data_IF_714092151544
#
_entry.id   IF_714092151544
#
_cell.length_a   1.000
_cell.length_b   1.000
_cell.length_c   1.000
_cell.angle_alpha   90.00
_cell.angle_beta   90.00
_cell.angle_gamma   90.00
#
_symmetry.space_group_name_H-M   'P 1'
#
loop_
_entity.id
_entity.type
_entity.pdbx_description
1 polymer ?
#
# COMPACT_ATOMS: atom_id res chain seq x y z
N UNK A 1 -29.49 -11.40 9.09
CA UNK A 1 -28.41 -11.77 8.52
C UNK A 1 -26.99 -11.77 8.60
N UNK A 2 -26.86 -13.11 8.44
CA UNK A 2 -25.22 -13.44 9.36
C UNK A 2 -24.27 -13.37 7.85
N UNK A 3 -23.18 -12.33 8.05
CA UNK A 3 -21.75 -12.41 7.58
C UNK A 3 -20.67 -12.32 8.70
N UNK A 4 -20.37 -13.46 9.73
CA UNK A 4 -19.20 -13.24 10.54
C UNK A 4 -17.74 -13.37 9.71
N UNK A 5 -17.50 -12.26 10.30
CA UNK A 5 -15.97 -12.89 10.17
C UNK A 5 -14.83 -12.09 11.16
N UNK A 6 -15.24 -11.94 12.39
CA UNK A 6 -14.14 -11.60 13.43
C UNK A 6 -13.16 -13.10 12.99
N UNK A 7 -11.95 -12.09 12.49
CA UNK A 7 -10.81 -12.64 12.34
C UNK A 7 -10.04 -12.88 14.00
N UNK A 8 -9.89 -14.25 14.24
CA UNK A 8 -9.43 -14.85 16.15
C UNK A 8 -8.24 -14.29 15.94
N UNK A 9 -7.76 -12.83 16.22
CA UNK A 9 -6.18 -12.27 16.47
C UNK A 9 -6.22 -12.85 17.81
N UNK A 10 -5.20 -13.94 18.16
CA UNK A 10 -4.18 -13.87 19.10
C UNK A 10 -3.57 -12.55 19.25
N UNK A 11 -3.18 -12.34 20.55
CA UNK A 11 -2.68 -10.71 20.08
C UNK A 11 -1.46 -10.12 19.39
N UNK A 12 -1.38 -10.63 18.20
CA UNK A 12 -0.59 -10.25 16.93
C UNK A 12 -0.22 -8.52 17.83
N UNK A 13 1.18 -8.32 17.80
CA UNK A 13 1.73 -6.94 17.82
C UNK A 13 1.84 -6.32 16.37
N UNK A 14 0.82 -6.09 15.65
CA UNK A 14 0.49 -5.53 14.63
C UNK A 14 1.06 -3.78 14.89
N UNK A 15 2.18 -3.37 13.42
CA UNK A 15 2.08 -2.01 13.53
C UNK A 15 1.81 -1.49 12.34
N UNK A 16 1.12 -0.45 12.14
CA UNK A 16 1.17 0.24 10.58
C UNK A 16 2.25 1.30 10.58
N UNK A 17 2.87 1.81 9.90
CA UNK A 17 3.62 2.73 9.05
C UNK A 17 3.32 3.50 7.78
N UNK A 18 3.29 5.08 7.78
CA UNK A 18 2.93 5.51 6.77
C UNK A 18 3.77 6.93 6.61
N UNK A 19 4.21 6.58 4.94
CA UNK A 19 5.00 7.13 4.04
C UNK A 19 4.58 7.93 2.94
N UNK A 20 5.08 9.26 2.84
CA UNK A 20 3.92 9.63 0.93
C UNK A 20 5.39 9.35 0.50
N UNK A 21 5.03 8.81 -0.67
CA UNK A 21 5.89 8.59 -2.26
C UNK A 21 5.15 9.47 -3.16
N UNK A 22 6.15 10.49 -3.46
CA UNK A 22 5.89 11.29 -4.81
C UNK A 22 6.32 10.83 -6.09
N UNK A 23 5.12 10.78 -7.55
CA UNK A 23 5.14 10.17 -8.48
C UNK A 23 5.29 11.64 -9.43
N UNK A 24 6.76 11.70 -10.01
CA UNK A 24 6.41 12.79 -10.86
C UNK A 24 5.79 13.04 -11.93
N UNK A 25 5.12 11.67 -12.57
CA UNK A 25 4.11 11.51 -14.07
C UNK A 25 3.50 11.08 -13.72
N UNK A 26 2.39 10.38 -14.39
CA UNK A 26 1.57 9.57 -14.26
C UNK A 26 2.08 8.45 -14.51
N UNK A 27 1.77 7.25 -13.78
CA UNK A 27 2.15 5.94 -13.37
C UNK A 27 1.04 4.90 -13.52
N UNK A 28 1.17 3.71 -13.56
CA UNK A 28 0.45 2.57 -13.54
C UNK A 28 0.96 1.49 -12.06
N UNK A 29 -0.34 0.50 -11.41
CA UNK A 29 0.27 -0.17 -10.45
C UNK A 29 -0.77 -1.42 -11.34
N UNK A 30 0.23 -2.49 -11.65
CA UNK A 30 -0.09 -3.90 -12.12
C UNK A 30 -1.41 -3.94 -11.87
N UNK A 31 -1.86 -3.91 -10.77
CA UNK A 31 -3.22 -4.52 -9.81
C UNK A 31 -4.38 -3.86 -10.66
N UNK A 32 -4.18 -2.14 -11.19
CA UNK A 32 -5.49 -1.11 -11.36
C UNK A 32 -5.87 -1.24 -12.14
N UNK A 33 -5.07 -1.91 -13.67
CA UNK A 33 -5.53 -1.65 -14.81
C UNK A 33 -5.66 -0.14 -15.52
N UNK A 34 -5.10 1.34 -14.78
CA UNK A 34 -5.58 2.49 -15.24
C UNK A 34 -4.22 3.21 -14.96
N UNK A 35 -4.54 4.74 -15.51
CA UNK A 35 -3.29 5.54 -14.99
C UNK A 35 -3.75 6.44 -13.38
N UNK A 36 -2.71 6.52 -12.98
CA UNK A 36 -2.88 7.43 -11.49
C UNK A 36 -2.10 8.39 -12.01
N UNK A 37 -2.57 9.61 -11.79
CA UNK A 37 -2.05 11.02 -11.72
C UNK A 37 -0.84 10.77 -11.24
N UNK A 38 0.27 11.66 -11.49
CA UNK A 38 1.33 12.26 -10.72
C UNK A 38 0.67 13.16 -9.65
N UNK A 39 1.51 12.96 -8.52
CA UNK A 39 1.35 13.46 -7.15
C UNK A 39 1.98 12.86 -5.90
N UNK A 40 1.32 13.22 -4.67
CA UNK A 40 2.09 12.42 -3.59
C UNK A 40 1.27 11.85 -2.78
N UNK A 41 1.49 10.64 -2.42
CA UNK A 41 0.54 9.32 -2.65
C UNK A 41 1.00 8.53 -1.01
N UNK A 42 0.07 8.93 -0.35
CA UNK A 42 0.18 8.21 0.98
C UNK A 42 0.24 6.15 0.72
N UNK A 43 1.70 5.70 1.59
CA UNK A 43 1.13 4.37 1.35
C UNK A 43 1.91 3.63 2.73
N UNK A 44 1.04 3.08 3.41
CA UNK A 44 0.38 2.31 4.54
C UNK A 44 1.29 1.03 4.31
N UNK A 45 2.80 0.47 5.51
CA UNK A 45 2.45 -1.07 5.78
C UNK A 45 2.50 -1.25 7.12
N UNK A 46 1.76 -2.46 6.94
CA UNK A 46 1.64 -3.18 7.82
C UNK A 46 2.53 -4.19 8.23
N UNK A 47 3.06 -4.56 9.59
CA UNK A 47 4.17 -4.94 9.73
C UNK A 47 3.49 -5.59 11.62
N UNK A 48 3.95 -7.50 11.36
CA UNK A 48 3.86 -8.59 12.29
C UNK A 48 5.18 -8.18 13.25
N UNK A 49 5.65 -7.84 14.21
CA UNK A 49 6.21 -8.37 15.20
C UNK A 49 6.00 -9.70 15.36
N UNK A 50 7.96 -10.16 14.90
CA UNK A 50 8.08 -11.78 15.12
C UNK A 50 8.89 -12.05 16.54
N UNK A 51 7.84 -12.74 17.19
CA UNK A 51 8.62 -13.44 18.45
C UNK A 51 9.38 -14.20 18.41
N UNK A 52 9.87 -14.77 19.71
CA UNK A 52 11.20 -15.40 19.77
C UNK A 52 12.59 -15.19 19.38
N UNK A 53 12.37 -13.91 18.99
CA UNK A 53 14.01 -13.72 18.38
C UNK A 53 14.49 -12.88 19.69
N UNK A 54 15.97 -13.02 19.50
CA UNK A 54 16.60 -11.95 21.04
C UNK A 54 16.68 -10.40 20.39
N UNK A 55 15.87 -9.93 19.31
CA UNK A 55 16.30 -8.82 19.02
C UNK A 55 14.61 -8.44 18.17
N UNK A 56 14.15 -7.31 18.06
CA UNK A 56 12.86 -6.95 17.70
C UNK A 56 13.18 -6.83 16.19
N UNK A 57 12.02 -7.55 15.52
CA UNK A 57 12.34 -7.76 14.19
C UNK A 57 10.71 -7.86 13.76
N UNK A 58 10.39 -7.75 12.19
CA UNK A 58 9.21 -7.22 12.11
C UNK A 58 8.78 -7.84 10.40
N UNK A 59 8.16 -8.64 10.47
CA UNK A 59 7.46 -9.27 8.87
C UNK A 59 6.82 -8.43 8.57
N UNK A 60 6.50 -7.45 7.40
CA UNK A 60 5.78 -7.07 6.41
C UNK A 60 4.60 -8.09 6.20
N UNK A 61 3.72 -7.73 6.39
CA UNK A 61 2.27 -8.47 6.16
C UNK A 61 1.44 -7.74 4.49
N UNK A 62 1.39 -6.44 4.85
CA UNK A 62 0.61 -6.09 3.62
C UNK A 62 1.29 -4.73 3.42
N UNK A 63 1.14 -4.08 2.12
CA UNK A 63 1.26 -2.46 1.41
C UNK A 63 -0.08 -2.26 0.88
N UNK A 64 -0.49 -0.62 1.23
CA UNK A 64 -1.40 -0.43 1.00
C UNK A 64 -1.19 0.74 0.01
N UNK A 65 -1.91 1.55 -0.92
CA UNK A 65 -1.90 2.82 -0.83
C UNK A 65 -3.11 3.44 -1.61
N UNK A 66 -3.27 4.63 -1.03
CA UNK A 66 -4.22 5.85 -0.86
C UNK A 66 -4.31 6.67 -2.62
N UNK A 67 -5.10 6.12 -3.08
CA UNK A 67 -5.05 6.70 -4.87
C UNK A 67 -6.24 7.49 -4.78
N UNK A 68 -6.86 8.25 -5.88
CA UNK A 68 -7.66 8.79 -6.74
C UNK A 68 -8.68 7.46 -7.18
N UNK A 69 -9.77 7.71 -6.76
CA UNK A 69 -11.22 6.61 -7.75
C UNK A 69 -10.98 6.70 -9.27
N UNK A 70 -11.23 5.58 -9.27
CA UNK A 70 -11.25 5.51 -10.75
C UNK A 70 -12.96 5.98 -11.38
N UNK A 71 -12.44 6.75 -12.49
CA UNK A 71 -13.41 7.74 -13.29
C UNK A 71 -14.56 6.54 -13.17
N UNK A 72 -16.00 7.28 -13.39
CA UNK A 72 -16.06 8.43 -12.87
C UNK A 72 -16.16 9.29 -12.03
N UNK A 73 -15.54 8.36 -10.94
CA UNK A 73 -15.49 8.87 -9.47
C UNK A 73 -13.91 9.34 -8.65
N UNK A 74 -13.45 10.01 -9.61
CA UNK A 74 -11.86 10.54 -9.43
C UNK A 74 -11.60 11.54 -7.93
N UNK A 75 -13.08 12.17 -7.64
CA UNK A 75 -13.38 13.07 -6.65
C UNK A 75 -13.36 12.14 -5.24
N UNK A 76 -13.15 10.54 -5.19
CA UNK A 76 -12.98 9.94 -3.65
C UNK A 76 -11.53 9.54 -3.97
N UNK A 77 -11.11 9.22 -2.56
CA UNK A 77 -10.08 8.36 -2.27
C UNK A 77 -10.28 7.32 -2.46
N UNK A 78 -9.25 6.35 -2.82
CA UNK A 78 -9.43 4.22 -2.90
C UNK A 78 -8.07 3.79 -1.87
N UNK A 79 -8.25 3.37 -0.87
CA UNK A 79 -7.12 2.41 -0.53
C UNK A 79 -6.92 0.93 -0.93
N UNK A 80 -6.06 0.83 -1.83
CA UNK A 80 -5.97 -0.44 -2.66
C UNK A 80 -4.74 -1.30 -2.11
N UNK A 81 -4.76 -2.66 -1.86
CA UNK A 81 -3.09 -3.63 -1.87
C UNK A 81 -2.12 -3.42 -2.52
N UNK A 82 -1.27 -3.45 -2.39
CA UNK A 82 -0.60 -3.09 -4.05
C UNK A 82 1.28 -4.02 -3.45
N UNK A 83 1.67 -4.52 -4.26
CA UNK A 83 3.00 -5.07 -3.66
C UNK A 83 3.99 -4.27 -3.54
N UNK A 84 4.71 -4.67 -2.95
CA UNK A 84 6.00 -4.17 -2.45
C UNK A 84 7.30 -3.68 -3.68
N UNK A 85 7.22 -5.00 -4.36
CA UNK A 85 7.82 -5.39 -5.55
C UNK A 85 7.12 -4.05 -6.69
N UNK A 86 5.97 -3.79 -7.21
CA UNK A 86 4.67 -3.28 -7.63
C UNK A 86 5.46 -2.00 -7.78
N UNK A 87 5.50 -1.51 -6.11
CA UNK A 87 5.49 0.15 -5.49
C UNK A 87 7.12 0.40 -6.34
N UNK A 88 8.25 -0.24 -5.92
CA UNK A 88 9.64 -0.04 -6.73
C UNK A 88 9.91 -0.02 -7.85
N UNK A 89 9.04 -0.99 -8.46
CA UNK A 89 9.00 -0.88 -10.13
C UNK A 89 8.67 0.22 -10.67
N UNK A 90 7.46 1.10 -10.13
CA UNK A 90 6.64 2.28 -10.32
C UNK A 90 7.89 3.44 -9.90
N UNK A 91 8.11 3.50 -9.00
CA UNK A 91 9.04 4.28 -8.69
C UNK A 91 10.69 4.59 -9.34
N UNK A 92 10.70 3.29 -9.81
CA UNK A 92 11.97 3.33 -10.88
C UNK A 92 11.52 4.09 -11.80
N UNK A 93 10.45 3.54 -12.43
CA UNK A 93 9.59 3.91 -13.83
C UNK A 93 9.81 5.59 -13.83
N UNK A 94 9.53 6.35 -12.51
CA UNK A 94 9.09 7.37 -12.62
C UNK A 94 10.45 8.31 -12.35
N UNK A 95 11.57 7.76 -11.78
CA UNK A 95 12.45 8.37 -11.75
C UNK A 95 13.78 8.16 -12.94
N UNK A 96 13.20 7.33 -13.73
CA UNK A 96 14.02 7.55 -15.19
C UNK A 96 12.89 7.88 -16.69
N UNK A 97 11.79 8.72 -16.16
CA UNK A 97 10.84 9.35 -17.18
C UNK A 97 11.43 10.82 -17.51
N UNK A 98 11.46 10.88 -18.87
CA UNK A 98 11.94 12.59 -19.21
C UNK A 98 11.40 13.18 -19.19
#
# INVERSE_FOLDING_TARGET
MDAGSQQRHARVTTRSRRETVTFKHPFQLKGLGRLIPAGSYDVITDEEMIEGLSFASYRRTATMMIVPGAPPHTSSMEMISIGSLELADAQRIDASAP
#
